data_IF_760981007721
#
_entry.id   IF_760981007721
#
_cell.length_a   1.000
_cell.length_b   1.000
_cell.length_c   1.000
_cell.angle_alpha   90.00
_cell.angle_beta   90.00
_cell.angle_gamma   90.00
#
_symmetry.space_group_name_H-M   'P 1'
#
loop_
_entity.id
_entity.type
_entity.pdbx_description
1 polymer ?
#
# COMPACT_ATOMS: atom_id res chain seq x y z
N UNK A 1 -16.36 16.33 22.97
CA UNK A 1 -14.56 15.84 22.99
C UNK A 1 -13.61 16.88 23.36
N UNK A 2 -12.59 16.88 24.19
CA UNK A 2 -11.46 17.33 24.85
C UNK A 2 -10.99 18.46 23.97
N UNK A 3 -10.52 19.79 23.95
CA UNK A 3 -9.84 20.71 23.05
C UNK A 3 -8.54 20.09 23.00
N UNK A 4 -7.95 19.15 24.36
CA UNK A 4 -6.45 18.61 23.92
C UNK A 4 -6.15 17.22 22.62
N UNK A 5 -7.57 16.38 22.71
CA UNK A 5 -8.03 15.65 21.60
C UNK A 5 -7.83 16.59 20.08
N UNK A 6 -8.64 17.63 20.32
CA UNK A 6 -8.66 17.83 18.95
C UNK A 6 -7.11 19.35 18.68
N UNK A 7 -6.53 19.65 19.66
CA UNK A 7 -5.24 20.05 19.53
C UNK A 7 -4.13 19.02 18.72
N UNK A 8 -4.35 17.87 19.27
CA UNK A 8 -2.98 16.82 18.70
C UNK A 8 -3.47 16.74 17.58
N UNK A 9 -5.13 15.57 17.07
CA UNK A 9 -5.35 15.81 15.93
C UNK A 9 -5.25 17.17 14.53
N UNK A 10 -5.34 18.13 15.44
CA UNK A 10 -4.85 19.46 14.37
C UNK A 10 -3.75 19.09 14.17
N UNK A 11 -2.33 19.06 15.03
CA UNK A 11 -0.89 18.70 15.11
C UNK A 11 -0.88 17.67 14.20
N UNK A 12 -1.19 16.80 14.47
CA UNK A 12 -1.09 15.53 13.42
C UNK A 12 -1.41 15.42 12.18
N UNK A 13 -2.42 16.39 11.95
CA UNK A 13 -2.95 16.78 9.99
C UNK A 13 -1.88 17.78 9.93
N UNK A 14 -1.36 18.65 10.45
CA UNK A 14 -0.01 19.76 10.06
C UNK A 14 0.94 19.01 10.00
N UNK A 15 1.62 17.97 10.21
CA UNK A 15 2.51 16.76 9.74
C UNK A 15 2.09 16.02 8.14
N UNK A 16 1.22 16.62 8.14
CA UNK A 16 0.84 15.51 6.55
C UNK A 16 1.30 16.05 5.82
N UNK A 17 2.05 15.73 4.75
CA UNK A 17 2.65 16.88 3.63
C UNK A 17 1.74 16.78 2.33
N UNK A 18 1.24 17.82 1.77
CA UNK A 18 0.13 17.66 1.13
C UNK A 18 1.21 17.28 -0.33
N UNK A 19 0.54 16.47 -1.09
CA UNK A 19 1.40 16.08 -2.47
C UNK A 19 0.32 16.51 -3.53
N UNK A 20 0.39 17.27 -4.24
CA UNK A 20 -0.89 17.59 -5.45
C UNK A 20 -0.69 16.09 -6.35
N UNK A 21 0.70 15.81 -7.08
CA UNK A 21 0.22 15.05 -8.25
C UNK A 21 2.24 14.36 -7.33
N UNK A 22 1.60 12.86 -6.90
CA UNK A 22 2.62 12.12 -6.93
C UNK A 22 2.57 11.31 -7.69
N UNK A 23 3.83 10.96 -7.91
CA UNK A 23 4.53 9.97 -8.91
C UNK A 23 4.63 8.70 -8.43
N UNK A 24 4.10 7.30 -7.70
CA UNK A 24 4.04 6.38 -7.17
C UNK A 24 2.86 5.35 -7.88
N UNK A 25 3.87 4.22 -8.30
CA UNK A 25 3.12 3.36 -8.93
C UNK A 25 2.54 2.23 -7.88
N UNK A 26 1.44 1.75 -7.94
CA UNK A 26 0.73 0.73 -6.81
C UNK A 26 0.04 -0.29 -8.16
N UNK A 27 0.27 -1.85 -7.76
CA UNK A 27 -0.26 -3.05 -8.97
C UNK A 27 -0.81 -3.55 -7.29
N UNK A 28 -1.89 -3.89 -8.25
CA UNK A 28 -2.76 -5.02 -7.20
C UNK A 28 -2.86 -5.93 -7.84
N UNK A 29 -2.14 -6.79 -6.92
CA UNK A 29 -2.11 -8.95 -6.74
C UNK A 29 -3.25 -9.18 -7.00
N UNK A 30 -3.36 -10.35 -7.90
CA UNK A 30 -4.31 -10.89 -8.62
C UNK A 30 -4.80 -11.91 -7.48
N UNK A 31 -3.53 -12.81 -6.71
CA UNK A 31 -3.63 -13.93 -6.02
C UNK A 31 -3.91 -13.56 -4.91
N UNK A 32 -5.26 -12.86 -4.37
CA UNK A 32 -5.81 -12.33 -2.88
C UNK A 32 -6.27 -13.59 -2.41
N UNK A 33 -7.63 -14.60 -3.16
CA UNK A 33 -8.11 -15.15 -2.55
C UNK A 33 -9.12 -15.99 -3.20
N UNK A 34 -9.25 -17.84 -2.99
CA UNK A 34 -10.16 -18.09 -3.63
C UNK A 34 -11.96 -17.41 -3.87
N UNK A 35 -12.32 -16.69 -2.97
CA UNK A 35 -13.23 -15.88 -2.38
C UNK A 35 -13.68 -14.64 -3.58
N UNK A 36 -15.02 -14.43 -4.12
CA UNK A 36 -15.40 -13.48 -5.08
C UNK A 36 -15.48 -12.13 -4.01
N UNK A 37 -15.48 -12.19 -2.94
CA UNK A 37 -15.46 -10.86 -1.92
C UNK A 37 -14.27 -10.96 -1.32
N UNK A 38 -13.85 -9.79 -1.33
CA UNK A 38 -12.36 -9.09 -0.36
C UNK A 38 -12.70 -8.52 0.55
N UNK A 39 -12.38 -8.61 2.00
CA UNK A 39 -11.93 -7.92 2.96
C UNK A 39 -10.62 -7.05 2.99
N UNK A 40 -9.99 -8.01 2.26
CA UNK A 40 -8.70 -7.43 2.41
C UNK A 40 -7.99 -7.46 1.31
N UNK A 41 -7.19 -6.29 0.49
CA UNK A 41 -6.59 -6.28 -0.72
C UNK A 41 -4.84 -6.40 -0.73
N UNK A 42 -4.38 -6.82 -1.33
CA UNK A 42 -2.90 -6.91 -1.54
C UNK A 42 -2.29 -5.96 -2.62
N UNK A 43 -1.20 -4.84 -2.34
CA UNK A 43 -1.05 -3.95 -3.73
C UNK A 43 0.60 -4.01 -2.94
N UNK A 44 1.10 -4.03 -4.35
CA UNK A 44 2.73 -4.34 -4.68
C UNK A 44 3.06 -2.97 -4.80
N UNK A 45 4.18 -2.13 -4.11
CA UNK A 45 4.06 -0.82 -3.49
C UNK A 45 5.44 -0.50 -3.53
N UNK A 46 6.05 0.89 -4.13
CA UNK A 46 7.68 0.89 -3.79
C UNK A 46 7.95 1.06 -1.93
N UNK A 47 8.80 0.40 -1.81
CA UNK A 47 9.81 -0.16 -0.70
C UNK A 47 10.10 1.77 0.09
N UNK A 48 9.89 2.55 -0.77
CA UNK A 48 10.25 4.08 -0.11
C UNK A 48 8.68 4.61 0.34
N UNK A 49 7.57 4.08 0.03
CA UNK A 49 6.08 4.63 0.81
C UNK A 49 5.85 4.07 2.10
N UNK A 50 5.29 5.21 2.65
CA UNK A 50 4.84 5.20 3.81
C UNK A 50 3.05 4.11 3.82
N UNK A 51 2.79 3.03 5.54
CA UNK A 51 1.60 2.58 5.61
C UNK A 51 0.15 4.11 5.25
N UNK A 52 0.62 5.41 5.92
CA UNK A 52 0.33 6.53 6.05
C UNK A 52 -0.31 6.93 4.61
N UNK A 53 0.44 6.64 3.44
CA UNK A 53 0.29 7.38 2.55
C UNK A 53 -0.19 6.31 1.93
N UNK A 54 -0.32 4.96 1.70
CA UNK A 54 -0.99 4.51 1.27
C UNK A 54 -2.04 4.29 1.58
N UNK A 55 -2.69 4.52 3.20
CA UNK A 55 -3.94 4.95 3.40
C UNK A 55 -4.53 5.60 2.81
N UNK A 56 -3.97 6.85 2.55
CA UNK A 56 -4.24 8.36 2.02
C UNK A 56 -4.81 8.46 0.76
N UNK A 57 -3.31 7.38 0.06
CA UNK A 57 -3.86 7.46 -1.47
C UNK A 57 -5.13 6.11 -1.68
N UNK A 58 -5.32 5.10 -1.12
CA UNK A 58 -6.42 4.60 -1.44
C UNK A 58 -7.74 5.02 -1.11
N UNK A 59 -8.03 5.69 -0.14
CA UNK A 59 -8.88 6.33 0.48
C UNK A 59 -9.16 7.90 -0.42
N UNK A 60 -8.40 8.33 -0.95
CA UNK A 60 -8.34 10.00 -1.77
C UNK A 60 -8.58 9.37 -3.50
N UNK A 61 -7.49 8.87 -3.80
CA UNK A 61 -7.29 8.44 -5.40
C UNK A 61 -8.45 7.28 -5.43
N UNK A 62 -8.98 6.38 -4.87
CA UNK A 62 -9.53 5.65 -5.26
C UNK A 62 -11.37 5.46 -4.24
N UNK A 63 -11.04 6.36 -3.47
CA UNK A 63 -13.12 6.66 -2.85
C UNK A 63 -12.73 5.78 -2.20
N UNK A 64 -12.31 4.59 -1.24
CA UNK A 64 -12.61 3.75 -0.83
C UNK A 64 -12.20 3.85 0.71
N UNK A 65 -12.85 3.32 1.69
CA UNK A 65 -12.97 3.72 2.90
C UNK A 65 -11.79 2.46 3.62
N UNK A 66 -10.77 2.81 4.09
CA UNK A 66 -9.95 1.79 4.59
C UNK A 66 -9.81 1.90 6.24
N UNK A 67 -10.08 0.19 6.63
CA UNK A 67 -9.66 0.05 8.22
C UNK A 67 -8.42 0.47 8.60
N UNK A 68 -7.65 -0.50 7.94
CA UNK A 68 -5.89 -0.36 8.06
C UNK A 68 -5.35 -0.95 6.85
N UNK A 69 -3.87 0.00 7.31
CA UNK A 69 -2.81 -1.23 6.40
C UNK A 69 -1.99 -1.61 7.41
N UNK A 70 -1.60 -2.64 6.93
CA UNK A 70 -0.55 -3.89 7.67
C UNK A 70 0.86 -3.87 6.14
N UNK A 71 1.79 -3.51 6.15
CA UNK A 71 2.57 -3.58 4.87
C UNK A 71 3.90 -4.35 6.02
N UNK A 72 4.63 -5.42 4.49
CA UNK A 72 5.34 -6.04 4.55
C UNK A 72 6.70 -6.03 3.56
N UNK A 73 8.01 -5.70 4.11
CA UNK A 73 9.11 -5.62 3.15
C UNK A 73 9.93 -6.97 2.51
N UNK A 74 9.82 -6.84 1.40
CA UNK A 74 10.17 -8.26 0.81
C UNK A 74 11.41 -7.95 -0.36
N UNK A 75 12.80 -9.09 -0.08
CA UNK A 75 13.33 -8.87 -0.78
C UNK A 75 13.18 -9.20 -2.37
N UNK A 76 14.00 -8.90 -2.78
CA UNK A 76 14.38 -9.12 -4.57
C UNK A 76 15.15 -10.51 -4.80
N UNK A 77 14.74 -11.68 -5.23
CA UNK A 77 14.96 -12.78 -5.64
C UNK A 77 16.29 -12.26 -6.44
N UNK A 78 17.43 -13.06 -5.84
CA UNK A 78 19.07 -13.16 -6.82
C UNK A 78 18.73 -14.14 -7.88
N UNK A 79 18.75 -13.90 -9.35
CA UNK A 79 18.79 -14.95 -10.42
C UNK A 79 20.38 -14.72 -10.93
N UNK A 80 20.58 -15.88 -11.70
CA UNK A 80 21.58 -16.37 -12.36
C UNK A 80 20.93 -15.67 -13.97
N UNK A 81 22.06 -15.40 -14.45
CA UNK A 81 22.43 -14.57 -15.62
C UNK A 81 22.46 -15.67 -16.69
N UNK A 82 21.58 -15.89 -17.72
CA UNK A 82 21.48 -17.17 -18.27
C UNK A 82 22.65 -17.17 -19.14
N UNK A 83 23.34 -15.99 -19.99
CA UNK A 83 24.10 -16.12 -20.97
C UNK A 83 25.33 -15.24 -20.61
N UNK A 84 25.92 -14.85 -19.51
CA UNK A 84 26.92 -14.81 -18.50
C UNK A 84 27.26 -15.38 -17.38
N UNK A 85 28.16 -15.05 -17.14
CA UNK A 85 28.86 -15.33 -15.44
C UNK A 85 28.20 -14.13 -14.47
N UNK A 86 27.56 -14.72 -14.01
CA UNK A 86 27.13 -13.65 -12.73
C UNK A 86 25.52 -13.84 -12.25
N UNK A 87 25.31 -13.20 -11.30
CA UNK A 87 23.73 -12.95 -11.09
C UNK A 87 23.70 -11.65 -10.56
N UNK A 88 21.71 -11.07 -11.01
CA UNK A 88 21.35 -10.30 -10.82
C UNK A 88 20.31 -10.01 -9.65
N UNK A 89 20.41 -9.61 -8.67
CA UNK A 89 19.04 -9.14 -7.55
C UNK A 89 17.85 -8.15 -8.85
N UNK A 90 16.94 -9.42 -8.34
CA UNK A 90 15.39 -8.29 -8.54
C UNK A 90 15.16 -6.86 -7.56
N UNK A 91 14.77 -6.10 -8.13
CA UNK A 91 14.32 -5.00 -6.92
C UNK A 91 13.23 -5.58 -5.76
N UNK A 92 14.05 -5.09 -4.77
CA UNK A 92 12.99 -5.34 -3.11
C UNK A 92 12.05 -4.20 -3.73
N UNK A 93 11.08 -5.06 -2.88
CA UNK A 93 9.78 -4.59 -3.20
C UNK A 93 8.80 -4.36 -1.29
N UNK A 94 8.08 -3.70 -1.57
CA UNK A 94 6.44 -3.91 -0.39
C UNK A 94 5.57 -4.19 -1.14
N UNK A 95 4.96 -4.95 -0.10
CA UNK A 95 3.78 -5.45 0.22
C UNK A 95 2.59 -4.50 1.13
N UNK A 96 1.61 -3.95 0.47
CA UNK A 96 0.64 -3.47 1.71
C UNK A 96 -0.46 -4.46 1.55
N UNK A 97 -0.99 -4.86 3.20
CA UNK A 97 -2.29 -5.43 3.24
C UNK A 97 -3.39 -4.55 3.41
N UNK A 98 -4.05 -3.96 2.94
CA UNK A 98 -4.99 -3.02 3.03
C UNK A 98 -6.65 -3.94 3.38
N UNK A 99 -6.87 -3.10 4.50
CA UNK A 99 -8.17 -3.94 5.41
C UNK A 99 -9.38 -2.81 4.75
N UNK A 100 -10.29 -3.35 4.24
CA UNK A 100 -11.03 -2.42 3.53
C UNK A 100 -12.68 -2.10 4.74
N UNK A 101 -13.14 -1.24 4.79
CA UNK A 101 -14.02 -1.00 6.09
C UNK A 101 -15.52 -2.09 4.99
N UNK A 102 -15.67 -1.98 4.18
CA UNK A 102 -16.48 -2.64 2.81
C UNK A 102 -16.13 -3.85 2.32
N UNK A 103 -16.32 -4.35 2.28
CA UNK A 103 -15.99 -5.92 1.42
C UNK A 103 -16.16 -5.55 0.02
N UNK A 104 -14.59 -5.40 -0.99
CA UNK A 104 -14.93 -5.42 -2.23
C UNK A 104 -15.06 -6.73 -3.35
N UNK A 105 -16.12 -6.26 -4.49
CA UNK A 105 -16.04 -7.63 -5.05
C UNK A 105 -14.92 -7.62 -6.58
N UNK A 106 -14.59 -8.57 -6.66
CA UNK A 106 -13.46 -8.73 -8.13
C UNK A 106 -14.71 -8.65 -9.00
N UNK A 107 -14.89 -7.87 -10.23
CA UNK A 107 -15.95 -7.83 -11.65
C UNK A 107 -15.52 -9.32 -12.44
N UNK A 108 -16.46 -10.16 -12.46
CA UNK A 108 -16.23 -11.37 -13.60
C UNK A 108 -15.85 -10.79 -14.87
#
# INVERSE_FOLDING_TARGET
>A
MSKVVESVTKAAQRMRKKIYFPNRIMYFMPNQQSSDVLDMVKLRVPPSMHKFEIKDWVEAGYDTPVKKVHTANYEGRLIRYKHKNGFYKRPDYKVAYVYLETPWTVPK
#
